data_IF_066548879455
#
_entry.id   IF_066548879455
#
_cell.length_a   1.000
_cell.length_b   1.000
_cell.length_c   1.000
_cell.angle_alpha   90.00
_cell.angle_beta   90.00
_cell.angle_gamma   90.00
#
_symmetry.space_group_name_H-M   'P 1'
#
loop_
_entity.id
_entity.type
_entity.pdbx_description
1 polymer ?
#
# COMPACT_ATOMS: atom_id res chain seq x y z
N UNK A 1 -13.05 8.76 -27.69
CA UNK A 1 -13.63 7.42 -26.84
C UNK A 1 -12.93 7.37 -25.71
N UNK A 2 -11.56 8.63 -25.56
CA UNK A 2 -11.10 8.22 -24.36
C UNK A 2 -10.92 8.89 -23.08
N UNK A 3 -12.14 10.08 -23.42
CA UNK A 3 -12.32 11.12 -22.21
C UNK A 3 -13.32 10.35 -21.05
N UNK A 4 -14.23 9.52 -21.61
CA UNK A 4 -15.26 8.60 -20.58
C UNK A 4 -14.63 7.66 -19.34
N UNK A 5 -13.91 7.01 -19.83
CA UNK A 5 -13.14 6.37 -18.45
C UNK A 5 -12.49 6.98 -17.07
N UNK A 6 -11.97 8.04 -17.57
CA UNK A 6 -10.66 8.93 -16.77
C UNK A 6 -12.11 9.33 -15.65
N UNK A 7 -13.12 10.01 -15.79
CA UNK A 7 -14.56 10.58 -15.46
C UNK A 7 -15.26 9.91 -14.60
N UNK A 8 -14.93 8.48 -14.97
CA UNK A 8 -15.71 7.21 -13.91
C UNK A 8 -14.59 6.86 -12.97
N UNK A 9 -13.67 7.34 -12.85
CA UNK A 9 -12.46 6.46 -11.96
C UNK A 9 -12.62 8.13 -11.25
N UNK A 10 -12.56 9.23 -11.47
CA UNK A 10 -12.70 10.23 -10.93
C UNK A 10 -13.76 10.32 -9.90
N UNK A 11 -15.37 10.09 -10.44
CA UNK A 11 -16.37 9.98 -9.66
C UNK A 11 -16.01 9.02 -8.34
N UNK A 12 -15.66 7.76 -8.95
CA UNK A 12 -15.27 6.63 -7.45
C UNK A 12 -14.38 7.41 -6.40
N UNK A 13 -13.20 7.97 -6.58
CA UNK A 13 -12.36 8.43 -5.88
C UNK A 13 -13.24 9.29 -4.90
N UNK A 14 -13.94 10.17 -5.80
CA UNK A 14 -14.77 11.15 -4.69
C UNK A 14 -15.65 10.75 -3.77
N UNK A 15 -16.80 9.75 -4.80
CA UNK A 15 -17.95 9.30 -3.33
C UNK A 15 -17.22 8.32 -2.19
N UNK A 16 -15.50 7.53 -2.69
CA UNK A 16 -14.80 6.91 -1.80
C UNK A 16 -14.31 7.84 -0.42
N UNK A 17 -14.06 9.33 -1.04
CA UNK A 17 -13.81 10.27 -0.07
C UNK A 17 -14.82 10.85 0.78
N UNK A 18 -15.85 11.00 0.09
CA UNK A 18 -17.12 11.49 0.67
C UNK A 18 -18.01 10.89 1.17
N UNK A 19 -17.73 9.43 1.58
CA UNK A 19 -18.24 8.65 2.33
C UNK A 19 -17.40 8.57 3.17
N UNK A 20 -16.41 8.51 3.56
CA UNK A 20 -15.20 8.46 4.70
C UNK A 20 -14.38 7.28 3.93
N UNK A 21 -14.69 6.70 3.46
CA UNK A 21 -14.76 5.29 2.75
C UNK A 21 -12.82 5.17 2.40
N UNK A 22 -12.51 6.24 1.95
CA UNK A 22 -11.18 5.88 1.74
C UNK A 22 -9.99 5.82 2.89
N UNK A 23 -10.63 6.92 4.06
CA UNK A 23 -9.92 6.74 5.30
C UNK A 23 -10.10 5.61 6.23
N UNK A 24 -11.03 4.66 5.99
CA UNK A 24 -10.84 3.10 6.41
C UNK A 24 -10.27 2.19 6.06
N UNK A 25 -10.34 2.57 4.57
CA UNK A 25 -9.36 1.67 4.10
C UNK A 25 -7.59 2.30 4.08
N UNK A 26 -7.20 3.53 4.40
CA UNK A 26 -6.07 3.56 4.64
C UNK A 26 -5.93 3.76 6.11
N UNK A 27 -6.71 3.29 6.94
CA UNK A 27 -6.12 2.93 8.15
C UNK A 27 -5.81 1.48 7.98
N UNK A 28 -6.74 0.07 7.86
CA UNK A 28 -6.68 -0.72 7.97
C UNK A 28 -5.37 -1.21 6.68
N UNK A 29 -5.35 -0.44 5.98
CA UNK A 29 -3.65 -0.55 5.49
C UNK A 29 -2.45 -0.28 5.93
N UNK A 30 -2.52 0.87 7.04
CA UNK A 30 -1.81 0.77 7.76
C UNK A 30 -1.90 0.04 9.27
N UNK A 31 -2.96 -0.63 9.95
CA UNK A 31 -2.59 -1.59 10.58
C UNK A 31 -1.97 -2.97 10.04
N UNK A 32 -3.01 -3.13 8.90
CA UNK A 32 -1.89 -4.71 8.58
C UNK A 32 -0.50 -4.12 8.26
N UNK A 33 -0.20 -3.26 7.66
CA UNK A 33 1.47 -2.77 7.87
C UNK A 33 2.31 -2.93 8.94
N UNK A 34 1.51 -2.73 9.63
CA UNK A 34 1.99 -2.45 11.31
C UNK A 34 2.38 -4.40 11.60
N UNK A 35 0.99 -4.64 12.10
CA UNK A 35 0.92 -6.17 12.23
C UNK A 35 1.59 -7.38 11.40
N UNK A 36 1.83 -7.01 9.83
CA UNK A 36 2.72 -7.88 9.42
C UNK A 36 4.17 -7.57 9.39
N UNK A 37 4.88 -6.50 10.17
CA UNK A 37 6.09 -5.75 10.79
C UNK A 37 6.77 -4.84 9.53
N UNK A 38 6.11 -4.89 8.95
CA UNK A 38 6.51 -3.98 7.62
C UNK A 38 6.87 -2.70 8.03
N UNK A 39 6.48 -1.95 8.95
CA UNK A 39 6.71 -0.82 9.54
C UNK A 39 8.14 -0.93 9.63
N UNK A 40 8.06 -1.92 11.19
CA UNK A 40 9.66 -1.96 11.58
C UNK A 40 10.77 -2.41 10.76
N UNK A 41 10.95 -3.09 9.35
CA UNK A 41 11.46 -3.20 8.70
C UNK A 41 11.86 -2.16 8.13
N UNK A 42 10.82 -1.50 7.48
CA UNK A 42 11.40 0.17 7.01
C UNK A 42 12.26 0.64 7.93
N UNK A 43 11.86 0.70 9.37
CA UNK A 43 12.69 1.62 10.04
C UNK A 43 13.92 0.98 10.38
N UNK A 44 14.44 -0.07 10.25
CA UNK A 44 15.27 -1.03 10.20
C UNK A 44 16.61 -0.40 9.07
N UNK A 45 15.59 -0.66 7.50
CA UNK A 45 16.38 -0.20 6.52
C UNK A 45 16.71 1.36 6.77
N UNK A 46 16.03 2.25 7.18
CA UNK A 46 16.31 3.65 7.70
C UNK A 46 17.56 3.56 8.50
N UNK A 47 17.70 3.24 9.80
CA UNK A 47 18.80 2.75 10.52
C UNK A 47 20.05 1.93 9.87
N UNK A 48 19.93 1.28 9.02
CA UNK A 48 21.10 0.43 8.80
C UNK A 48 21.45 1.58 7.56
N UNK A 49 20.93 2.36 6.86
CA UNK A 49 21.45 3.23 5.47
C UNK A 49 22.08 4.53 6.63
N UNK A 50 21.54 5.00 7.20
CA UNK A 50 22.13 6.10 8.31
C UNK A 50 23.49 5.58 8.74
N UNK A 51 23.54 4.65 9.34
CA UNK A 51 24.68 4.11 9.98
C UNK A 51 25.86 3.75 8.69
N UNK A 52 25.63 3.24 7.45
CA UNK A 52 26.60 3.20 6.25
C UNK A 52 26.71 4.70 6.17
N UNK A 53 25.46 5.38 6.13
CA UNK A 53 26.57 6.89 5.36
C UNK A 53 26.77 7.88 6.18
N UNK A 54 26.89 7.29 7.55
CA UNK A 54 27.06 8.12 8.70
C UNK A 54 25.63 9.41 9.01
N UNK A 55 25.27 9.63 9.91
CA UNK A 55 23.82 10.01 10.52
C UNK A 55 24.23 11.76 10.04
N UNK A 56 25.20 12.51 10.43
CA UNK A 56 25.36 13.89 9.27
C UNK A 56 25.08 13.92 8.18
N UNK A 57 25.59 12.82 7.36
CA UNK A 57 25.39 12.90 5.61
C UNK A 57 23.99 12.66 5.17
N UNK A 58 23.06 12.31 5.82
CA UNK A 58 22.02 11.79 5.26
C UNK A 58 20.35 12.91 5.36
N UNK A 59 20.07 12.87 4.24
CA UNK A 59 18.75 14.19 4.20
C UNK A 59 17.54 13.22 4.01
N UNK A 60 16.68 13.13 4.24
CA UNK A 60 15.10 13.25 4.48
C UNK A 60 14.67 12.58 3.36
N UNK A 61 15.07 13.05 2.10
CA UNK A 61 15.12 13.01 0.65
C UNK A 61 16.22 11.99 0.42
N UNK A 62 17.48 11.65 0.88
CA UNK A 62 18.36 10.56 0.51
C UNK A 62 17.36 9.49 0.60
N UNK A 63 16.69 9.09 2.14
CA UNK A 63 15.90 8.03 3.01
C UNK A 63 14.42 7.46 1.85
N UNK A 64 13.87 8.98 1.36
CA UNK A 64 13.14 8.09 0.86
C UNK A 64 13.13 7.68 -0.43
N UNK A 65 14.27 8.34 -1.52
CA UNK A 65 14.53 7.24 -2.61
C UNK A 65 15.08 5.95 -2.10
N UNK A 66 15.70 5.89 -1.25
CA UNK A 66 16.14 4.43 -0.69
C UNK A 66 15.34 3.28 -0.27
N UNK A 67 14.51 3.87 0.55
CA UNK A 67 13.35 3.26 0.86
C UNK A 67 11.82 3.36 0.31
N UNK A 68 11.95 4.09 -0.24
CA UNK A 68 10.62 4.04 -1.10
C UNK A 68 10.33 2.39 -2.14
N UNK A 69 11.68 2.38 -3.06
CA UNK A 69 10.84 1.25 -3.98
C UNK A 69 11.30 0.26 -3.47
N UNK A 70 12.15 0.10 -1.57
CA UNK A 70 12.16 -1.39 -0.75
C UNK A 70 10.49 -1.48 -0.14
N UNK A 71 10.07 0.04 0.27
CA UNK A 71 9.14 -0.40 0.95
C UNK A 71 7.86 -0.95 0.28
N UNK A 72 7.52 -0.62 -1.46
CA UNK A 72 6.81 -1.08 -2.17
C UNK A 72 7.14 -2.08 -2.86
N UNK A 73 8.57 -2.87 -2.67
CA UNK A 73 8.95 -4.46 -2.54
C UNK A 73 8.74 -5.08 -1.97
N UNK A 74 8.57 -4.58 -0.69
CA UNK A 74 9.00 -5.77 0.51
C UNK A 74 7.74 -5.67 1.79
N UNK A 75 6.22 -5.22 1.12
CA UNK A 75 5.00 -5.34 2.17
C UNK A 75 4.70 -6.88 1.85
N UNK A 76 5.34 -7.52 2.89
CA UNK A 76 4.89 -8.86 3.64
C UNK A 76 5.30 -10.39 2.57
N UNK A 77 6.11 -10.58 2.78
CA UNK A 77 6.64 -12.16 2.33
C UNK A 77 6.39 -13.12 3.71
N UNK A 78 5.41 -13.26 4.03
CA UNK A 78 5.14 -14.59 4.50
C UNK A 78 4.71 -15.67 3.82
N UNK A 79 5.91 -16.84 3.36
CA UNK A 79 5.80 -17.66 3.28
C UNK A 79 6.95 -18.71 3.81
N UNK A 80 6.55 -19.35 5.34
CA UNK A 80 6.76 -20.95 5.20
C UNK A 80 7.97 -21.33 4.39
N UNK A 81 8.75 -21.93 5.21
CA UNK A 81 10.11 -23.20 5.42
C UNK A 81 9.52 -24.33 3.97
N UNK A 82 10.61 -23.98 2.88
CA UNK A 82 10.80 -24.61 2.46
C UNK A 82 9.99 -24.56 0.44
N UNK A 83 10.75 -24.20 -0.64
CA UNK A 83 10.46 -24.30 -1.75
C UNK A 83 9.12 -23.53 -2.39
N UNK A 84 9.65 -22.75 -3.06
CA UNK A 84 9.41 -22.07 -4.43
C UNK A 84 10.27 -21.23 -4.94
N UNK A 85 10.13 -20.88 -5.97
CA UNK A 85 10.87 -20.07 -6.96
C UNK A 85 10.95 -18.86 -6.89
N UNK A 86 12.01 -18.16 -7.03
CA UNK A 86 11.78 -16.27 -7.21
C UNK A 86 10.59 -16.26 -8.69
N UNK A 87 9.82 -15.07 -7.61
CA UNK A 87 8.90 -14.36 -8.94
C UNK A 87 8.41 -13.50 -7.48
N UNK A 88 9.20 -12.31 -8.20
CA UNK A 88 9.00 -10.84 -7.70
C UNK A 88 8.03 -10.25 -7.78
N UNK A 89 6.67 -10.96 -6.97
CA UNK A 89 5.80 -9.77 -6.90
C UNK A 89 6.21 -8.59 -6.06
N UNK A 90 5.96 -7.38 -7.03
CA UNK A 90 5.82 -6.40 -6.39
C UNK A 90 4.58 -6.23 -4.97
N UNK A 91 4.63 -5.52 -4.01
CA UNK A 91 3.08 -4.83 -3.11
C UNK A 91 3.12 -5.81 -2.70
N UNK A 92 2.25 -4.77 -1.17
CA UNK A 92 1.31 -5.35 -0.19
C UNK A 92 1.17 -6.69 -0.31
N UNK A 93 0.97 -7.34 0.79
CA UNK A 93 0.51 -8.93 1.19
C UNK A 93 -0.90 -8.90 0.08
N UNK A 94 -1.11 -9.85 -0.49
CA UNK A 94 -1.96 -10.75 -1.24
C UNK A 94 -3.10 -10.47 -0.54
N UNK A 95 -2.94 -11.33 0.89
CA UNK A 95 -4.63 -11.01 1.78
C UNK A 95 -4.76 -9.49 1.97
N UNK A 96 -3.84 -8.58 2.10
CA UNK A 96 -4.08 -7.29 2.54
C UNK A 96 -5.22 -6.66 1.28
N UNK A 97 -4.24 -7.02 -0.25
CA UNK A 97 -4.95 -6.59 -1.45
C UNK A 97 -6.24 -6.93 -1.37
N UNK A 98 -6.54 -8.29 -1.40
CA UNK A 98 -8.08 -9.26 -1.23
C UNK A 98 -8.74 -8.39 0.22
N UNK A 99 -8.67 -8.22 0.43
CA UNK A 99 -9.26 -7.46 1.98
C UNK A 99 -9.73 -5.86 1.68
N UNK A 100 -8.65 -5.30 1.04
CA UNK A 100 -8.84 -3.89 0.46
C UNK A 100 -10.15 -4.01 -1.05
N UNK A 101 -9.58 -4.63 -1.42
CA UNK A 101 -10.78 -5.07 -3.08
C UNK A 101 -11.95 -5.43 -2.41
N UNK A 102 -11.85 -6.17 -1.38
CA UNK A 102 -13.35 -6.93 -1.21
C UNK A 102 -14.26 -6.03 -0.47
N UNK A 103 -13.71 -4.87 0.59
CA UNK A 103 -14.06 -3.52 0.75
C UNK A 103 -14.34 -2.29 -0.35
N UNK A 104 -13.86 -2.54 -1.24
CA UNK A 104 -14.08 -1.64 -2.31
C UNK A 104 -15.24 -2.18 -2.87
N UNK A 105 -15.24 -3.01 -3.33
CA UNK A 105 -16.65 -4.16 -3.64
C UNK A 105 -17.63 -3.99 -3.40
N UNK A 106 -17.66 -4.08 -2.04
CA UNK A 106 -18.70 -4.24 -1.00
C UNK A 106 -19.53 -2.64 -0.89
N UNK A 107 -18.04 -1.39 -0.77
CA UNK A 107 -18.91 -0.17 -0.89
C UNK A 107 -19.76 -0.20 -2.15
N UNK A 108 -19.19 -0.10 -3.49
CA UNK A 108 -19.66 -0.16 -4.69
C UNK A 108 -20.77 -0.83 -4.89
N UNK A 109 -21.32 -1.77 -4.02
CA UNK A 109 -22.35 -2.71 -4.18
C UNK A 109 -23.52 -1.97 -3.30
N UNK A 110 -22.80 -1.10 -2.36
CA UNK A 110 -23.82 -0.36 -1.88
C UNK A 110 -24.49 1.07 -2.27
N UNK A 111 -23.56 1.18 -3.10
CA UNK A 111 -23.87 2.61 -3.77
C UNK A 111 -25.14 2.60 -5.04
N UNK A 112 -26.08 3.30 -4.90
CA UNK A 112 -27.14 3.33 -5.91
C UNK A 112 -26.50 3.30 -7.27
N UNK A 113 -26.89 2.44 -8.04
CA UNK A 113 -26.59 2.66 -9.91
C UNK A 113 -26.84 3.94 -10.35
N UNK A 114 -28.01 4.70 -9.24
CA UNK A 114 -28.44 6.07 -9.99
C UNK A 114 -27.69 7.24 -9.93
N UNK A 115 -26.51 6.70 -8.92
CA UNK A 115 -25.60 8.00 -8.62
C UNK A 115 -24.36 8.03 -9.29
N UNK A 116 -23.77 6.98 -10.50
CA UNK A 116 -23.11 6.26 -10.91
C UNK A 116 -23.31 7.32 -12.46
#
# INVERSE_FOLDING_TARGET
MENFAHVDELNLVLQLIESGEKEKLMELLRERLIECGWRDEMRALCRAYAKKKGRNNVTVDDLVHVITPKGREKSCISVTSNFAISTSASSVPDSVKAELLLRIQSFLKSVPLDAL
#
